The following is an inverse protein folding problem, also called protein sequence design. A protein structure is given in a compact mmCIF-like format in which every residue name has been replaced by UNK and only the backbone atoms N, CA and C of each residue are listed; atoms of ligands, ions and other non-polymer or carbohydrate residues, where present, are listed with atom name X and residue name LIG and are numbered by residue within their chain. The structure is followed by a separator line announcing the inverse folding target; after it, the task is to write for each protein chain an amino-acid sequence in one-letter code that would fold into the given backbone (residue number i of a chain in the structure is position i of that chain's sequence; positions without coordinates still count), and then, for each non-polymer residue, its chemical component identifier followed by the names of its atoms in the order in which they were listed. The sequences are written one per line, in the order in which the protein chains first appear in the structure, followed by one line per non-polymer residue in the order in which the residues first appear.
data_IF_801665254294
#
_entry.id   IF_801665254294
#
_cell.length_a   1.000
_cell.length_b   1.000
_cell.length_c   1.000
_cell.angle_alpha   90.00
_cell.angle_beta   90.00
_cell.angle_gamma   90.00
#
_symmetry.space_group_name_H-M   'P 1'
#
loop_
_entity.id
_entity.type
_entity.pdbx_description
1 polymer ?
#
# COMPACT_ATOMS: atom_id res chain seq x y z
N UNK A 1 -9.11 -11.79 -19.94
CA UNK A 1 -9.92 -11.17 -19.20
C UNK A 1 -10.36 -10.19 -19.59
N UNK A 2 -12.07 -9.88 -19.80
CA UNK A 2 -12.56 -8.32 -19.83
C UNK A 2 -12.61 -7.32 -18.47
N UNK A 3 -11.44 -6.62 -18.72
CA UNK A 3 -10.78 -5.65 -17.63
C UNK A 3 -12.48 -5.16 -17.27
N UNK A 4 -13.17 -4.76 -17.96
CA UNK A 4 -14.65 -4.11 -17.17
C UNK A 4 -15.54 -5.06 -16.29
N UNK A 5 -15.49 -6.82 -16.07
CA UNK A 5 -15.95 -7.55 -15.37
C UNK A 5 -15.17 -7.40 -13.88
N UNK A 6 -13.78 -6.69 -13.92
CA UNK A 6 -13.17 -6.91 -12.80
C UNK A 6 -13.85 -6.18 -11.48
N UNK A 7 -14.40 -4.92 -11.69
CA UNK A 7 -14.44 -4.15 -10.85
C UNK A 7 -15.89 -3.61 -11.37
N UNK A 8 -16.96 -3.04 -9.94
CA UNK A 8 -18.13 -2.55 -9.86
C UNK A 8 -18.50 -1.28 -10.83
N UNK A 9 -18.45 -1.72 -11.78
CA UNK A 9 -18.58 0.11 -12.70
C UNK A 9 -19.97 1.06 -12.37
N UNK A 10 -20.89 0.24 -11.94
CA UNK A 10 -22.13 1.20 -11.69
C UNK A 10 -21.78 2.04 -10.31
N UNK A 11 -20.94 1.16 -9.25
CA UNK A 11 -20.54 2.16 -8.43
C UNK A 11 -19.11 2.57 -8.61
N UNK A 12 -18.63 2.58 -9.18
CA UNK A 12 -16.93 2.92 -9.73
C UNK A 12 -16.92 3.20 -11.26
N UNK A 13 -17.89 4.72 -11.59
CA UNK A 13 -17.66 4.67 -13.33
C UNK A 13 -16.24 5.57 -13.59
N UNK A 14 -15.23 5.08 -13.27
CA UNK A 14 -13.63 5.33 -13.61
C UNK A 14 -13.56 6.22 -14.90
N UNK A 15 -14.22 6.01 -16.24
CA UNK A 15 -14.20 6.19 -16.74
C UNK A 15 -15.05 7.72 -16.89
N UNK A 16 -16.01 7.96 -15.96
CA UNK A 16 -17.12 9.33 -15.97
C UNK A 16 -16.06 10.14 -15.44
N UNK A 17 -15.50 11.31 -16.02
CA UNK A 17 -14.97 12.35 -15.67
C UNK A 17 -15.46 13.14 -14.17
N UNK A 18 -16.88 13.34 -13.93
CA UNK A 18 -17.53 14.05 -12.68
C UNK A 18 -17.10 12.78 -11.22
N UNK A 19 -16.84 11.70 -11.98
CA UNK A 19 -16.56 10.81 -10.77
C UNK A 19 -15.08 10.71 -10.55
N UNK A 20 -13.93 11.12 -11.30
CA UNK A 20 -12.94 10.63 -11.38
C UNK A 20 -12.48 12.36 -10.61
N UNK A 21 -12.68 13.28 -10.64
CA UNK A 21 -13.08 14.77 -10.22
C UNK A 21 -13.31 14.65 -8.67
N UNK A 22 -14.19 14.04 -8.45
CA UNK A 22 -15.00 13.48 -7.14
C UNK A 22 -13.70 12.89 -6.37
N UNK A 23 -13.20 11.69 -6.77
CA UNK A 23 -12.26 10.70 -6.15
C UNK A 23 -10.99 11.75 -6.10
N UNK A 24 -10.68 12.55 -6.75
CA UNK A 24 -9.19 13.36 -6.54
C UNK A 24 -9.82 14.18 -5.46
N UNK A 25 -10.76 15.19 -5.68
CA UNK A 25 -11.05 15.66 -4.54
C UNK A 25 -11.05 15.17 -2.88
N UNK A 26 -11.31 13.95 -2.98
CA UNK A 26 -11.61 13.31 -1.70
C UNK A 26 -9.93 13.22 -1.19
N UNK A 27 -9.02 12.84 -1.93
CA UNK A 27 -7.84 12.45 -1.82
C UNK A 27 -7.21 13.36 -2.08
N UNK A 28 -7.33 14.60 -1.89
CA UNK A 28 -7.24 15.61 -1.98
C UNK A 28 -6.77 16.77 -0.57
N UNK A 29 -8.25 16.12 0.07
CA UNK A 29 -9.30 16.39 1.52
C UNK A 29 -8.18 15.61 2.54
N UNK A 30 -8.14 14.55 2.62
CA UNK A 30 -7.79 13.87 3.60
C UNK A 30 -6.59 13.15 3.45
N UNK A 31 -5.59 13.04 2.18
CA UNK A 31 -4.52 12.30 1.96
C UNK A 31 -5.18 10.88 1.57
N UNK A 32 -6.21 10.33 1.59
CA UNK A 32 -7.16 9.04 1.43
C UNK A 32 -7.88 8.96 0.48
N UNK A 33 -8.40 8.20 -0.72
CA UNK A 33 -9.25 7.61 -0.94
C UNK A 33 -9.80 6.22 -0.94
N UNK A 34 -11.08 5.76 -0.44
CA UNK A 34 -10.76 4.37 -0.17
C UNK A 34 -12.90 4.37 -1.37
N UNK A 35 -12.51 3.48 -1.97
CA UNK A 35 -13.43 2.87 -3.08
C UNK A 35 -14.08 1.33 -2.13
N UNK A 36 -14.45 1.88 -1.66
CA UNK A 36 -15.50 0.23 -1.19
C UNK A 36 -16.20 -0.48 -2.09
N UNK A 37 -15.94 -1.68 -1.83
CA UNK A 37 -16.76 -2.73 -3.06
C UNK A 37 -16.46 -2.74 -4.20
N UNK A 38 -14.85 -2.21 -4.50
CA UNK A 38 -14.38 -1.92 -5.76
C UNK A 38 -14.33 -3.16 -6.64
N UNK A 39 -13.56 -4.24 -6.25
CA UNK A 39 -13.47 -5.48 -7.00
C UNK A 39 -15.18 -6.07 -7.58
N UNK A 40 -15.67 -6.64 -8.10
CA UNK A 40 -17.07 -7.48 -8.45
C UNK A 40 -16.99 -8.47 -7.77
N UNK A 41 -17.66 -9.34 -7.19
CA UNK A 41 -17.90 -10.43 -6.10
C UNK A 41 -17.08 -11.62 -6.53
N UNK A 42 -17.50 -11.61 -7.97
CA UNK A 42 -16.98 -13.03 -8.93
C UNK A 42 -15.37 -12.69 -8.19
N UNK A 43 -15.11 -11.51 -8.77
CA UNK A 43 -13.49 -11.31 -9.01
C UNK A 43 -12.82 -11.75 -7.59
N UNK A 44 -13.21 -10.82 -6.63
CA UNK A 44 -12.94 -10.99 -4.61
C UNK A 44 -12.77 -12.34 -4.83
N UNK A 45 -13.40 -13.24 -4.79
CA UNK A 45 -13.82 -14.53 -4.66
C UNK A 45 -12.76 -15.52 -5.48
N UNK A 46 -12.71 -14.82 -6.81
CA UNK A 46 -11.21 -15.32 -7.59
C UNK A 46 -9.95 -14.84 -6.86
N UNK A 47 -9.88 -13.63 -6.58
CA UNK A 47 -8.50 -13.24 -6.03
C UNK A 47 -8.06 -13.98 -5.04
N UNK A 48 -9.46 -14.19 -4.11
CA UNK A 48 -9.60 -14.57 -2.84
C UNK A 48 -8.37 -15.80 -2.55
N UNK A 49 -8.92 -16.90 -3.91
CA UNK A 49 -8.83 -18.67 -4.25
C UNK A 49 -7.27 -18.27 -4.78
N UNK A 50 -6.62 -17.26 -5.71
CA UNK A 50 -5.56 -16.81 -6.01
C UNK A 50 -4.71 -17.25 -5.15
N UNK A 51 -5.06 -15.93 -4.14
CA UNK A 51 -3.88 -15.63 -2.90
C UNK A 51 -3.56 -16.95 -1.98
N UNK A 52 -4.37 -17.63 -1.65
CA UNK A 52 -4.80 -18.86 -0.86
C UNK A 52 -3.75 -19.65 -1.61
N UNK A 53 -4.13 -19.96 -3.35
CA UNK A 53 -3.20 -20.81 -3.84
C UNK A 53 -1.40 -20.52 -4.42
N UNK A 54 -1.05 -19.38 -4.27
CA UNK A 54 -0.07 -18.56 -4.42
C UNK A 54 0.61 -18.56 -2.69
N UNK A 55 -0.10 -18.43 -2.15
CA UNK A 55 0.57 -18.13 -0.78
C UNK A 55 1.60 -19.09 -0.75
N UNK A 56 2.20 -20.19 -0.70
CA UNK A 56 3.22 -21.08 -0.32
C UNK A 56 4.60 -20.55 -0.99
N UNK A 57 4.29 -19.64 -1.84
CA UNK A 57 5.88 -19.11 -2.45
C UNK A 57 6.30 -17.80 -1.96
N UNK A 58 5.34 -16.98 -0.91
CA UNK A 58 5.61 -16.19 -0.07
C UNK A 58 6.73 -15.70 0.35
N UNK A 59 7.73 -15.07 0.45
CA UNK A 59 8.68 -15.12 0.95
C UNK A 59 8.37 -13.99 2.14
N UNK A 60 8.66 -14.42 3.64
CA UNK A 60 8.43 -14.08 4.73
C UNK A 60 9.77 -13.25 5.41
N UNK A 61 9.44 -12.35 5.46
CA UNK A 61 10.62 -10.64 5.63
C UNK A 61 9.87 -10.44 7.23
N UNK A 62 11.26 -9.67 8.05
CA UNK A 62 11.02 -9.63 9.57
C UNK A 62 12.06 -8.22 9.59
N UNK A 63 12.18 -7.47 9.47
CA UNK A 63 12.92 -5.91 9.71
C UNK A 63 12.76 -4.80 10.51
N UNK A 64 13.98 -4.23 11.22
CA UNK A 64 13.29 -3.16 11.95
C UNK A 64 13.87 -1.96 11.22
N UNK A 65 13.19 -1.05 11.46
CA UNK A 65 12.80 0.42 10.55
C UNK A 65 12.69 1.48 11.12
N UNK A 66 13.41 2.77 11.18
CA UNK A 66 12.72 4.02 11.81
C UNK A 66 12.00 4.45 10.66
N UNK A 67 10.61 5.41 11.46
CA UNK A 67 9.60 5.83 10.75
C UNK A 67 9.51 6.37 9.28
N UNK A 68 10.83 7.10 9.48
CA UNK A 68 11.79 7.92 7.92
C UNK A 68 12.22 6.96 7.06
N UNK A 69 12.50 5.84 7.04
CA UNK A 69 13.01 4.43 6.87
C UNK A 69 14.22 4.91 5.93
N UNK A 70 15.20 5.69 6.66
CA UNK A 70 16.63 6.10 6.40
C UNK A 70 17.43 5.28 7.08
N UNK A 71 18.60 5.41 7.20
CA UNK A 71 19.49 4.87 8.28
C UNK A 71 19.90 6.17 9.47
N UNK A 72 19.86 5.64 10.95
CA UNK A 72 20.06 6.02 11.73
C UNK A 72 21.17 7.45 11.84
N UNK A 73 20.70 8.19 12.30
CA UNK A 73 21.53 9.46 12.67
C UNK A 73 22.25 9.79 13.66
N UNK A 74 23.36 9.42 13.72
CA UNK A 74 24.79 9.27 14.86
C UNK A 74 24.51 10.86 15.27
N UNK A 75 24.21 11.74 14.97
CA UNK A 75 24.41 13.41 15.37
C UNK A 75 23.24 13.37 16.50
N UNK A 76 22.32 12.63 16.42
CA UNK A 76 20.97 12.83 17.16
C UNK A 76 21.31 11.85 18.60
N UNK A 77 20.47 11.99 19.27
CA UNK A 77 20.47 10.76 20.42
C UNK A 77 20.23 9.69 19.96
N UNK A 78 20.21 8.13 20.24
CA UNK A 78 19.48 6.96 20.11
C UNK A 78 17.81 7.01 20.42
N UNK A 79 17.77 7.62 21.44
CA UNK A 79 15.95 7.80 22.01
C UNK A 79 15.60 8.64 20.58
N UNK A 80 15.88 9.70 19.95
CA UNK A 80 15.43 10.22 19.35
C UNK A 80 14.65 9.82 18.43
N UNK A 81 13.26 10.58 17.94
CA UNK A 81 12.25 9.32 17.21
C UNK A 81 12.85 9.39 15.40
N UNK A 82 13.72 9.90 15.31
CA UNK A 82 14.56 9.94 14.19
C UNK A 82 15.21 8.78 14.02
N UNK A 83 15.70 7.94 15.07
CA UNK A 83 16.54 6.83 15.35
C UNK A 83 15.39 5.72 15.82
N UNK A 84 13.85 6.13 16.14
CA UNK A 84 13.07 4.78 17.31
C UNK A 84 13.13 3.65 16.21
N UNK A 85 13.14 2.79 16.54
CA UNK A 85 13.11 1.56 15.56
C UNK A 85 11.56 1.12 15.61
N UNK A 86 10.99 0.82 14.75
CA UNK A 86 9.73 -0.16 14.36
C UNK A 86 10.01 -1.37 13.73
N UNK A 87 9.44 -2.23 14.21
CA UNK A 87 8.78 -3.55 13.85
C UNK A 87 8.20 -3.59 12.62
N UNK A 88 8.28 -3.99 11.32
CA UNK A 88 7.67 -4.32 10.05
C UNK A 88 7.67 -5.96 9.75
N UNK A 89 6.95 -6.74 10.11
CA UNK A 89 7.03 -8.26 9.27
C UNK A 89 5.78 -8.63 8.24
N UNK A 90 6.07 -8.85 7.71
CA UNK A 90 4.86 -9.57 6.43
C UNK A 90 5.58 -11.31 5.47
N UNK A 91 4.62 -11.37 4.79
CA UNK A 91 4.87 -12.25 3.81
C UNK A 91 4.56 -11.29 2.24
N UNK A 92 5.24 -11.71 1.39
CA UNK A 92 5.15 -11.04 -0.02
C UNK A 92 5.10 -12.08 -1.36
N UNK A 93 4.28 -12.10 -2.44
CA UNK A 93 4.33 -12.70 -3.47
C UNK A 93 4.57 -11.86 -4.57
N UNK A 94 5.72 -11.67 -4.87
CA UNK A 94 5.81 -10.54 -5.90
C UNK A 94 5.14 -10.79 -7.45
N UNK A 95 5.53 -9.67 -7.92
CA UNK A 95 4.27 -9.76 -9.82
C UNK A 95 5.31 -10.92 -10.55
N UNK A 96 5.86 -12.00 -10.56
CA UNK A 96 6.31 -13.00 -11.63
C UNK A 96 6.17 -14.03 -11.12
N UNK A 97 5.61 -13.66 -9.95
CA UNK A 97 4.91 -15.51 -9.58
C UNK A 97 3.52 -15.56 -9.94
N UNK A 98 2.53 -14.19 -9.85
CA UNK A 98 1.46 -14.06 -10.34
C UNK A 98 0.69 -14.68 -11.48
N UNK A 99 -0.01 -15.35 -11.68
CA UNK A 99 -0.47 -16.22 -12.68
C UNK A 99 -0.83 -14.85 -13.78
N UNK A 100 -0.69 -15.74 -15.20
CA UNK A 100 -0.54 -14.75 -16.11
C UNK A 100 -1.88 -14.39 -16.51
N UNK A 101 -2.97 -15.31 -15.77
CA UNK A 101 -4.46 -15.45 -16.70
C UNK A 101 -5.07 -13.92 -15.26
N UNK A 102 -4.50 -13.96 -13.95
CA UNK A 102 -4.73 -13.17 -12.69
C UNK A 102 -5.47 -11.98 -13.18
N UNK A 103 -6.76 -11.62 -12.49
CA UNK A 103 -7.26 -10.38 -12.59
C UNK A 103 -7.00 -9.46 -11.99
N UNK A 104 -5.68 -9.25 -11.49
CA UNK A 104 -4.64 -8.39 -10.76
C UNK A 104 -3.94 -7.63 -12.23
N UNK A 105 -3.28 -8.98 -12.92
CA UNK A 105 -2.60 -8.06 -14.39
C UNK A 105 -3.61 -7.47 -14.79
N UNK A 106 -4.36 -8.17 -15.45
CA UNK A 106 -5.20 -7.42 -16.65
C UNK A 106 -5.76 -6.19 -16.09
N UNK A 107 -5.87 -5.81 -14.84
CA UNK A 107 -6.46 -4.55 -14.53
C UNK A 107 -4.80 -3.76 -14.51
N UNK A 108 -3.71 -3.81 -13.74
CA UNK A 108 -2.39 -3.13 -13.89
C UNK A 108 -2.22 -3.16 -14.99
N UNK A 109 -2.58 -3.62 -15.73
CA UNK A 109 -2.13 -3.02 -17.86
C UNK A 109 -3.00 -2.32 -18.23
N UNK A 110 -4.43 -2.47 -17.58
CA UNK A 110 -5.60 -1.91 -18.52
C UNK A 110 -5.94 -0.20 -18.44
N UNK A 111 -5.30 0.29 -20.14
CA UNK A 111 -5.35 2.13 -20.23
C UNK A 111 -6.24 2.76 -19.14
N UNK A 112 -7.10 2.03 -19.19
CA UNK A 112 -8.29 2.80 -18.96
C UNK A 112 -8.55 3.57 -17.29
N UNK A 113 -7.59 2.19 -16.57
CA UNK A 113 -7.32 2.61 -15.09
C UNK A 113 -6.45 3.37 -14.81
N UNK A 114 -5.41 3.27 -15.59
CA UNK A 114 -4.08 3.75 -15.42
C UNK A 114 -4.38 5.36 -15.65
N UNK A 115 -5.14 5.70 -17.26
CA UNK A 115 -5.50 7.06 -16.88
C UNK A 115 -6.80 7.45 -15.84
N UNK A 116 -7.78 6.78 -15.17
CA UNK A 116 -8.01 7.16 -13.76
C UNK A 116 -7.01 7.41 -12.96
N UNK A 117 -5.72 6.45 -12.67
CA UNK A 117 -4.96 6.72 -11.51
C UNK A 117 -4.46 8.32 -11.60
N UNK A 118 -3.49 8.70 -12.73
CA UNK A 118 -3.29 9.84 -13.48
C UNK A 118 -3.98 10.57 -13.04
N UNK A 119 -5.49 10.71 -13.42
CA UNK A 119 -6.38 11.79 -13.14
C UNK A 119 -6.61 11.82 -11.72
N UNK A 120 -6.82 11.08 -10.86
CA UNK A 120 -6.63 10.91 -9.40
C UNK A 120 -5.82 11.83 -8.86
N UNK A 121 -4.25 11.42 -9.28
CA UNK A 121 -3.30 11.33 -8.62
C UNK A 121 -2.79 12.93 -9.04
N UNK A 122 -2.84 13.21 -9.86
CA UNK A 122 -2.50 14.32 -10.81
C UNK A 122 -0.77 14.19 -10.84
N UNK A 123 -0.69 13.22 -11.76
CA UNK A 123 0.92 12.71 -11.95
C UNK A 123 0.87 11.59 -12.64
N UNK A 124 1.57 11.51 -13.77
CA UNK A 124 1.72 10.17 -15.02
C UNK A 124 2.13 9.26 -13.90
N UNK A 125 1.46 7.84 -14.32
CA UNK A 125 2.15 6.58 -13.61
C UNK A 125 2.38 5.43 -14.78
N UNK A 126 3.55 4.83 -14.18
CA UNK A 126 4.04 4.16 -15.34
C UNK A 126 4.55 2.96 -13.95
N UNK A 127 4.46 1.86 -14.95
CA UNK A 127 4.84 0.17 -14.20
C UNK A 127 6.07 0.42 -13.97
N UNK A 128 6.59 -0.40 -12.95
CA UNK A 128 8.31 -0.85 -12.11
C UNK A 128 8.93 -1.23 -13.89
N UNK A 129 10.16 -1.55 -13.70
CA UNK A 129 10.63 -1.75 -15.21
C UNK A 129 11.20 -3.25 -14.94
N UNK A 130 11.01 -3.04 -13.43
CA UNK A 130 11.91 -5.08 -12.57
C UNK A 130 10.35 -5.70 -12.79
N UNK A 131 10.86 -7.02 -13.12
CA UNK A 131 9.80 -7.99 -13.17
C UNK A 131 9.15 -8.63 -11.34
N UNK A 132 9.73 -8.13 -10.39
CA UNK A 132 9.06 -8.09 -8.96
C UNK A 132 8.17 -7.48 -8.60
N UNK A 133 8.52 -6.18 -8.72
CA UNK A 133 7.99 -4.57 -7.84
C UNK A 133 6.24 -4.62 -8.32
N UNK A 134 5.71 -4.85 -9.80
CA UNK A 134 4.82 -3.99 -10.33
C UNK A 134 3.18 -4.53 -9.38
N UNK A 135 3.26 -5.52 -9.26
CA UNK A 135 1.91 -6.50 -8.56
C UNK A 135 3.03 -6.98 -7.10
N UNK A 136 2.09 -6.92 -5.97
CA UNK A 136 2.71 -7.62 -5.12
C UNK A 136 1.65 -8.19 -3.88
N UNK A 137 1.11 -9.85 -3.92
CA UNK A 137 -0.14 -10.03 -2.72
C UNK A 137 0.96 -9.87 -1.70
N UNK A 138 0.53 -8.78 -0.80
CA UNK A 138 1.00 -8.98 1.12
C UNK A 138 0.26 -9.69 1.95
N UNK A 139 1.01 -10.84 2.91
CA UNK A 139 -0.01 -11.46 4.19
C UNK A 139 1.01 -10.89 4.80
N UNK A 140 -0.61 -10.67 6.28
CA UNK A 140 0.05 -10.48 7.03
C UNK A 140 -0.91 -11.38 8.26
N UNK A 141 -0.20 -12.30 8.96
CA UNK A 141 -0.03 -12.79 9.56
C UNK A 141 -0.84 -12.97 11.40
N UNK A 142 -0.63 -13.75 11.52
CA UNK A 142 -1.41 -13.22 13.18
C UNK A 142 -0.05 -12.76 13.86
N UNK A 143 -0.30 -11.90 14.72
CA UNK A 143 1.25 -11.21 14.90
C UNK A 143 2.04 -9.97 13.87
N UNK A 144 1.83 -10.50 12.81
CA UNK A 144 2.30 -9.29 12.14
C UNK A 144 1.73 -8.64 11.86
N UNK A 145 2.86 -6.70 11.51
CA UNK A 145 2.35 -5.80 11.07
C UNK A 145 3.52 -4.97 10.19
N UNK A 146 2.95 -3.65 9.56
CA UNK A 146 3.59 -3.03 9.75
C UNK A 146 3.89 -1.74 10.47
N UNK A 147 5.14 -1.09 10.48
CA UNK A 147 5.31 -0.60 11.79
C UNK A 147 5.32 0.55 11.19
N UNK A 148 5.02 1.89 11.87
CA UNK A 148 4.70 3.54 11.52
C UNK A 148 5.74 3.80 10.96
N UNK A 149 5.56 4.72 9.75
CA UNK A 149 6.81 4.85 8.59
C UNK A 149 5.70 5.83 8.02
N UNK A 150 6.34 6.08 7.36
CA UNK A 150 6.23 7.41 5.80
C UNK A 150 6.74 6.72 4.36
N UNK A 151 5.75 6.57 3.25
CA UNK A 151 6.16 6.22 2.41
C UNK A 151 7.42 7.02 1.48
N UNK A 152 8.55 6.20 1.11
CA UNK A 152 9.42 7.03 -0.07
C UNK A 152 8.15 7.17 -1.46
N UNK A 153 7.67 6.64 -2.03
CA UNK A 153 6.46 6.97 -2.94
C UNK A 153 5.88 8.30 -2.36
N UNK A 154 5.51 9.08 -3.47
CA UNK A 154 4.46 9.83 -3.55
C UNK A 154 2.67 9.65 -2.89
N UNK A 155 3.08 8.29 -3.77
CA UNK A 155 1.45 7.47 -3.38
C UNK A 155 1.61 6.33 -2.97
N UNK A 156 0.87 5.49 -2.56
CA UNK A 156 0.31 3.71 -2.70
C UNK A 156 -1.12 3.26 -2.96
N UNK A 157 -0.96 2.25 -4.17
CA UNK A 157 -2.58 2.20 -4.49
C UNK A 157 -2.59 0.39 -3.63
N UNK A 158 -3.58 0.54 -3.16
CA UNK A 158 -3.95 -1.10 -2.54
C UNK A 158 -5.59 -1.62 -3.20
N UNK A 159 -5.41 -3.07 -2.77
CA UNK A 159 -6.71 -4.03 -2.97
C UNK A 159 -7.01 -4.63 -1.84
N UNK A 160 -7.65 -4.73 -0.62
CA UNK A 160 -7.96 -5.41 0.00
C UNK A 160 -8.95 -6.36 -0.67
N UNK A 161 -7.84 -7.63 -0.48
CA UNK A 161 -8.57 -8.72 -0.90
C UNK A 161 -9.24 -9.81 0.45
N UNK A 162 -8.44 -9.92 1.17
CA UNK A 162 -9.31 -10.15 2.94
C UNK A 162 -8.91 -9.73 3.64
N UNK A 163 -9.98 -8.93 4.79
CA UNK A 163 -9.36 -8.20 5.92
C UNK A 163 -9.44 -9.24 6.46
N UNK A 164 -8.78 -8.68 7.92
CA UNK A 164 -8.45 -9.50 8.88
C UNK A 164 -9.87 -9.47 9.71
N UNK A 165 -9.92 -10.48 10.41
CA UNK A 165 -11.29 -10.54 11.35
C UNK A 165 -10.81 -9.30 12.69
N UNK A 166 -9.83 -9.35 13.35
CA UNK A 166 -9.21 -8.68 14.72
C UNK A 166 -8.16 -8.48 14.54
N UNK A 167 -8.04 -6.99 14.57
CA UNK A 167 -6.27 -6.62 14.19
C UNK A 167 -6.35 -6.01 13.07
N UNK A 168 -4.74 -5.59 12.39
CA UNK A 168 -4.52 -5.17 11.11
C UNK A 168 -5.37 -4.37 10.52
N UNK A 169 -5.33 -3.17 11.83
CA UNK A 169 -6.20 -1.30 11.09
C UNK A 169 -5.43 -1.08 10.69
N UNK A 170 -5.29 -0.02 9.30
CA UNK A 170 -4.73 0.83 8.63
C UNK A 170 -4.90 2.16 9.39
N UNK A 171 -3.57 2.23 10.20
CA UNK A 171 -3.93 4.03 10.99
C UNK A 171 -3.04 4.70 10.01
N UNK A 172 -3.29 6.09 10.40
CA UNK A 172 -2.80 6.75 9.94
C UNK A 172 -2.81 8.66 10.20
N UNK A 173 -2.04 9.66 10.25
CA UNK A 173 -2.49 10.95 10.68
C UNK A 173 -1.64 11.56 9.60
N UNK A 174 -2.33 12.08 9.15
CA UNK A 174 -1.91 13.10 7.38
C UNK A 174 -1.40 14.16 7.91
N UNK A 175 -0.38 14.62 6.54
CA UNK A 175 0.44 15.84 6.70
C UNK A 175 1.49 15.87 7.82
N UNK A 176 1.46 15.29 8.49
CA UNK A 176 2.39 15.14 9.58
C UNK A 176 3.63 15.73 9.46
N UNK A 177 4.07 15.64 8.05
CA UNK A 177 5.30 16.28 7.50
C UNK A 177 5.25 16.67 5.94
N UNK A 178 6.05 17.88 5.74
CA UNK A 178 6.43 18.12 4.62
C UNK A 178 7.47 18.14 4.07
N UNK A 179 8.25 16.74 2.98
CA UNK A 179 9.47 16.09 2.65
C UNK A 179 9.73 17.37 2.30
N UNK A 180 9.33 17.91 1.54
CA UNK A 180 9.45 18.79 -0.13
C UNK A 180 9.95 20.49 0.62
N UNK A 181 9.72 20.54 1.70
CA UNK A 181 10.24 21.77 2.15
C UNK A 181 11.36 21.70 3.16
N UNK A 182 11.05 20.48 3.60
CA UNK A 182 12.60 19.80 4.46
C UNK A 182 11.83 19.31 6.26
N UNK A 183 10.56 19.79 6.48
CA UNK A 183 10.07 19.71 7.58
C UNK A 183 9.40 18.04 8.33
N UNK A 184 10.31 17.85 8.99
CA UNK A 184 10.25 16.45 9.25
C UNK A 184 9.05 15.75 10.77
N UNK A 185 8.74 16.71 11.00
CA UNK A 185 7.11 16.21 11.72
C UNK A 185 7.54 15.52 12.85
N UNK A 186 8.83 16.33 13.44
CA UNK A 186 9.64 14.85 14.72
C UNK A 186 8.60 14.88 16.12
N UNK A 187 7.51 16.10 16.07
CA UNK A 187 6.95 16.49 17.59
C UNK A 187 5.92 15.55 17.54
N UNK A 188 4.90 15.41 16.18
CA UNK A 188 3.77 14.72 16.00
C UNK A 188 4.31 13.51 15.72
N UNK A 189 4.88 12.73 15.23
CA UNK A 189 5.38 11.58 15.22
C UNK A 189 6.06 10.80 16.19
N UNK A 190 6.64 11.48 17.00
CA UNK A 190 6.62 11.03 18.17
C UNK A 190 5.65 10.69 19.31
N UNK A 191 4.37 12.06 19.16
CA UNK A 191 3.53 11.91 20.05
C UNK A 191 2.25 11.12 19.78
N UNK A 192 2.39 10.53 18.20
CA UNK A 192 1.35 9.63 17.72
C UNK A 192 2.49 7.79 18.48
N UNK A 193 3.17 7.69 17.81
CA UNK A 193 4.17 6.73 18.32
C UNK A 193 4.17 6.06 20.26
N UNK A 194 4.55 6.86 20.68
CA UNK A 194 4.50 7.75 22.19
C UNK A 194 3.18 6.91 22.66
N UNK A 195 1.78 7.07 21.83
CA UNK A 195 0.64 6.99 22.34
C UNK A 195 -0.24 8.70 22.92
N UNK A 196 0.46 9.66 22.80
CA UNK A 196 -0.37 10.61 23.47
C UNK A 196 -1.17 11.57 22.03
N UNK A 197 -0.22 11.15 20.76
CA UNK A 197 -1.94 11.52 20.36
C UNK A 197 -2.29 10.75 18.83
N UNK A 198 -3.68 10.56 19.17
CA UNK A 198 -4.34 9.29 18.39
C UNK A 198 -4.42 9.68 17.41
N UNK A 199 -3.97 8.48 16.37
CA UNK A 199 -3.80 8.27 14.53
C UNK A 199 -5.78 8.06 14.84
N UNK A 200 -5.89 8.45 13.05
CA UNK A 200 -7.38 7.98 12.35
C UNK A 200 -6.88 5.88 12.29
N UNK A 201 -8.12 5.54 12.10
CA UNK A 201 -8.13 4.40 11.41
C UNK A 201 -8.97 4.63 10.08
N UNK A 202 -8.26 4.03 8.83
CA UNK A 202 -8.92 3.99 7.43
C UNK A 202 -9.56 2.45 7.70
N UNK A 203 -10.44 2.49 7.91
CA UNK A 203 -11.46 1.76 7.75
C UNK A 203 -11.63 1.37 5.70
N UNK A 204 -11.47 -0.38 5.71
CA UNK A 204 -11.51 -0.53 4.03
C UNK A 204 -12.11 -1.95 4.73
N UNK A 205 -12.92 -2.26 3.76
CA UNK A 205 -13.63 -4.04 3.72
C UNK A 205 -12.92 -4.90 2.24
N UNK A 206 -13.24 -5.96 2.08
CA UNK A 206 -12.89 -6.93 1.09
C UNK A 206 -13.00 -6.33 -0.28
N UNK A 207 -12.62 -6.22 -1.15
CA UNK A 207 -12.34 -5.38 -2.39
C UNK A 207 -12.84 -4.10 -2.34
N UNK A 208 -12.48 -3.27 -1.69
CA UNK A 208 -11.96 -1.93 -1.25
C UNK A 208 -10.71 -2.01 -2.43
N UNK A 209 -10.46 -0.57 -3.58
CA UNK A 209 -9.30 -0.38 -3.36
C UNK A 209 -9.29 1.02 -2.71
N UNK A 210 -8.10 1.38 -2.44
CA UNK A 210 -7.32 2.29 -1.52
C UNK A 210 -6.67 3.54 -2.25
N UNK A 211 -6.45 4.74 -2.66
CA UNK A 211 -5.25 5.34 -2.81
C UNK A 211 -4.49 6.38 -1.67
N UNK A 212 -3.58 6.31 -1.39
CA UNK A 212 -2.94 6.90 -0.26
C UNK A 212 -1.88 7.48 -0.47
N UNK A 213 -1.70 8.53 0.19
CA UNK A 213 -0.69 9.64 0.28
C UNK A 213 0.29 9.49 1.28
N UNK A 214 0.51 8.55 1.49
CA UNK A 214 1.55 8.14 2.36
C UNK A 214 3.46 8.82 2.87
N UNK A 215 3.72 9.72 1.85
CA UNK A 215 4.90 10.54 1.90
C UNK A 215 4.45 11.34 3.00
N UNK A 216 3.79 12.02 3.03
CA UNK A 216 3.69 12.95 4.08
C UNK A 216 2.97 12.61 5.25
N UNK A 217 2.65 11.39 5.50
CA UNK A 217 1.33 11.12 5.93
C UNK A 217 1.78 9.96 7.29
N UNK A 218 2.10 9.88 8.28
CA UNK A 218 2.57 9.04 9.31
C UNK A 218 1.60 7.85 9.18
N UNK A 219 2.00 6.13 9.15
CA UNK A 219 0.93 5.22 8.93
C UNK A 219 1.39 4.25 9.38
N UNK A 220 0.90 2.79 9.57
CA UNK A 220 0.94 2.10 9.77
C UNK A 220 0.12 0.70 9.70
N UNK A 221 0.24 -0.54 9.92
CA UNK A 221 -0.66 -1.82 10.20
C UNK A 221 -0.94 -2.22 11.01
N UNK A 222 -1.96 -2.28 11.88
CA UNK A 222 -1.55 -2.43 13.54
C UNK A 222 -1.49 -4.26 13.70
N UNK A 223 -1.05 -4.79 14.58
CA UNK A 223 -0.60 -6.34 14.52
C UNK A 223 -2.01 -6.48 14.33
N UNK A 224 -2.14 -8.07 13.35
CA UNK A 224 -2.64 -8.75 13.12
C UNK A 224 -3.45 -9.95 14.45
N UNK A 225 -4.73 -9.73 15.03
CA UNK A 225 -4.95 -10.51 16.67
C UNK A 225 -5.43 -12.00 16.29
N UNK A 226 -6.68 -11.53 15.09
CA UNK A 226 -7.01 -13.55 14.31
C UNK A 226 -6.21 -13.88 13.64
N UNK A 227 -6.53 -15.41 13.30
CA UNK A 227 -5.98 -16.27 12.45
C UNK A 227 -6.12 -16.27 11.55
N UNK A 228 -7.25 -15.14 11.19
CA UNK A 228 -7.73 -14.82 9.45
C UNK A 228 -6.74 -13.47 9.58
N UNK A 229 -5.59 -14.27 7.86
CA UNK A 229 -4.91 -13.48 7.45
C UNK A 229 -5.48 -12.24 6.68
N UNK A 230 -5.03 -11.26 6.99
CA UNK A 230 -4.76 -9.73 6.31
C UNK A 230 -4.56 -10.37 5.07
N UNK A 231 -4.91 -9.64 3.88
CA UNK A 231 -4.59 -10.25 2.66
C UNK A 231 -4.61 -8.56 1.83
N UNK A 232 -3.67 -8.13 1.15
CA UNK A 232 -3.45 -6.67 0.45
C UNK A 232 -2.50 -6.68 -0.78
N UNK A 233 -3.21 -6.76 -1.91
CA UNK A 233 -2.51 -6.26 -3.13
C UNK A 233 -2.07 -5.05 -3.31
N UNK A 234 -0.44 -4.97 -3.40
CA UNK A 234 0.21 -3.66 -3.48
C UNK A 234 -0.37 -3.05 -5.45
N UNK A 235 -0.41 -2.37 -5.90
CA UNK A 235 -0.33 -1.81 -7.14
C UNK A 235 0.71 -0.78 -7.21
N UNK A 236 1.96 -1.08 -7.51
CA UNK A 236 2.62 -0.19 -7.33
C UNK A 236 2.76 -0.05 -9.22
N UNK A 237 3.10 1.86 -8.84
CA UNK A 237 3.35 2.28 -10.16
C UNK A 237 4.66 3.65 -9.58
N UNK A 238 5.08 3.96 -10.47
CA UNK A 238 5.94 4.74 -10.30
C UNK A 238 5.89 6.15 -11.65
N UNK A 239 6.41 7.39 -11.00
CA UNK A 239 5.80 8.74 -11.71
C UNK A 239 7.14 8.88 -13.06
N UNK A 240 8.02 8.07 -13.28
CA UNK A 240 9.25 8.41 -14.00
C UNK A 240 9.33 7.17 -14.62
N UNK A 241 9.31 6.79 -16.43
CA UNK A 241 9.67 5.31 -16.85
C UNK A 241 10.89 4.59 -16.36
N UNK A 242 10.92 3.38 -16.61
CA UNK A 242 12.06 3.02 -16.33
C UNK A 242 12.84 2.56 -14.92
N UNK A 243 12.17 3.23 -14.26
CA UNK A 243 12.74 2.82 -12.72
C UNK A 243 12.34 1.64 -12.25
N UNK A 244 13.36 0.81 -11.34
CA UNK A 244 13.14 -0.18 -10.67
C UNK A 244 13.08 0.02 -9.20
N UNK A 245 12.93 -0.93 -8.29
CA UNK A 245 13.42 -1.68 -6.98
C UNK A 245 14.82 -1.46 -7.04
N UNK A 246 15.42 -0.73 -5.73
CA UNK A 246 17.02 -0.77 -5.34
C UNK A 246 17.34 -2.56 -4.78
N UNK A 247 18.51 -2.95 -5.23
CA UNK A 247 18.20 -4.43 -4.83
C UNK A 247 18.60 -4.91 -3.67
N UNK A 248 18.54 -3.54 -2.77
CA UNK A 248 18.66 -4.10 -1.50
C UNK A 248 17.02 -4.27 -1.36
N UNK A 249 16.00 -3.51 -1.75
CA UNK A 249 14.48 -3.50 -1.91
C UNK A 249 13.90 -4.60 -1.98
N UNK A 250 14.72 -4.89 -3.37
CA UNK A 250 13.94 -6.38 -3.46
C UNK A 250 14.88 -7.45 -3.05
N UNK A 251 15.87 -7.23 -2.27
CA UNK A 251 16.36 -8.72 -1.45
C UNK A 251 15.50 -8.58 -0.43
N UNK A 252 15.14 -7.25 0.60
CA UNK A 252 14.90 -7.47 1.43
C UNK A 252 13.16 -7.64 1.59
N UNK A 253 12.46 -7.33 0.46
CA UNK A 253 10.79 -8.45 0.26
C UNK A 253 10.73 -9.14 -0.56
N UNK A 254 11.51 -9.52 -1.14
CA UNK A 254 10.99 -10.57 -1.97
C UNK A 254 12.30 -11.88 -1.93
N UNK A 255 13.79 -11.61 -1.47
CA UNK A 255 14.61 -12.40 -0.98
C UNK A 255 15.31 -12.66 -2.23
N UNK A 256 15.27 -11.74 -3.37
CA UNK A 256 16.06 -12.13 -4.30
C UNK A 256 15.56 -10.42 -5.25
N UNK A 257 17.09 -10.89 -6.61
CA UNK A 257 17.22 -9.41 -7.37
C UNK A 257 16.25 -9.88 -8.76
N UNK A 258 16.04 -11.26 -8.85
CA UNK A 258 15.57 -11.38 -10.04
C UNK A 258 14.60 -12.31 -10.16
#
# INVERSE_FOLDING_TARGET
MNPEKIFNQHQHPIQDARYTQYCKAQLDSIGALVMENFLSVDTLESLQNEAREVRPLAYFCSQNHNAYLLDSDHSLPDEHIRNLEQQSDKGCVPHDQIPDNSPLRTLYEWQEFRVFLESVLDVPVFPYADTLSSININYYERGQQLGWHYDNASFAITLMVQAPEEGGEFEYLEKVRNREAGEQGYADTEAVIKGSLQPKTLAMGDGALVLFRGRNSLHRVAPVVSDHARILVTLNFNTEPGVMLSELVRTTFFGRIV
#
